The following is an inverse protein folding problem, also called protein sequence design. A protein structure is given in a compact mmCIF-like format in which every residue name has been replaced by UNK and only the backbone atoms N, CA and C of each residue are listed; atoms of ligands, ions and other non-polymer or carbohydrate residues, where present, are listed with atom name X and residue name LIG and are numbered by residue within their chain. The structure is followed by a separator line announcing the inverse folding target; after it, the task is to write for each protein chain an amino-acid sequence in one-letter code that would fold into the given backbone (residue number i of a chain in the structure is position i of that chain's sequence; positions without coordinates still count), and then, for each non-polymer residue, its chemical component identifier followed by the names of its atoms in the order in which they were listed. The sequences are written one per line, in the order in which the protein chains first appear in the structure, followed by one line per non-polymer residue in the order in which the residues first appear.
data_IF_718481775993
#
_entry.id   IF_718481775993
#
_cell.length_a   1.000
_cell.length_b   1.000
_cell.length_c   1.000
_cell.angle_alpha   90.00
_cell.angle_beta   90.00
_cell.angle_gamma   90.00
#
_symmetry.space_group_name_H-M   'P 1'
#
loop_
_entity.id
_entity.type
_entity.pdbx_description
1 polymer ?
#
# COMPACT_ATOMS: atom_id res chain seq x y z
N UNK A 1 2.90 -14.32 13.61
CA UNK A 1 1.83 -14.08 12.49
C UNK A 1 2.62 -13.27 11.30
N UNK A 2 2.25 -13.22 10.20
CA UNK A 2 3.17 -12.84 8.95
C UNK A 2 2.97 -11.88 8.42
N UNK A 3 3.70 -10.67 8.01
CA UNK A 3 3.39 -9.19 7.61
C UNK A 3 3.57 -9.61 5.84
N UNK A 4 2.66 -9.66 4.61
CA UNK A 4 3.08 -9.37 3.44
C UNK A 4 3.15 -8.26 2.76
N UNK A 5 4.26 -8.45 1.41
CA UNK A 5 3.66 -7.02 0.93
C UNK A 5 2.65 -7.51 -0.39
N UNK A 6 2.19 -5.61 -0.26
CA UNK A 6 1.55 -5.72 -1.55
C UNK A 6 2.11 -6.16 -3.21
N UNK A 7 1.60 -6.86 -3.87
CA UNK A 7 2.85 -6.87 -5.44
C UNK A 7 3.25 -5.61 -5.94
N UNK A 8 4.11 -5.95 -6.59
CA UNK A 8 4.98 -4.85 -7.07
C UNK A 8 3.97 -4.26 -8.38
N UNK A 9 3.13 -4.92 -8.75
CA UNK A 9 2.15 -4.27 -9.69
C UNK A 9 1.06 -3.31 -9.71
N UNK A 10 0.77 -3.58 -8.34
CA UNK A 10 -0.47 -2.35 -7.72
C UNK A 10 0.42 -1.62 -6.96
N UNK A 11 1.90 -1.53 -6.30
CA UNK A 11 2.51 -0.51 -5.68
C UNK A 11 3.59 0.65 -6.45
N UNK A 12 4.31 -0.05 -7.54
CA UNK A 12 5.44 0.54 -8.34
C UNK A 12 4.70 0.59 -9.80
N UNK A 13 4.04 -0.17 -9.96
CA UNK A 13 3.59 -0.07 -11.59
C UNK A 13 2.35 1.20 -12.25
N UNK A 14 1.34 0.14 -11.38
CA UNK A 14 -0.28 1.40 -10.95
C UNK A 14 -0.09 2.50 -10.09
N UNK A 15 0.45 2.47 -9.39
CA UNK A 15 1.12 3.66 -9.10
C UNK A 15 -0.19 4.40 -7.87
N UNK A 16 -0.95 2.79 -7.62
CA UNK A 16 -2.33 2.66 -6.78
C UNK A 16 -3.12 3.09 -7.45
N UNK A 17 -3.09 3.64 -8.48
CA UNK A 17 -4.61 3.63 -9.99
C UNK A 17 -5.08 3.07 -10.38
N UNK A 18 -6.59 2.39 -10.62
CA UNK A 18 -7.37 1.42 -11.42
C UNK A 18 -6.51 0.32 -11.17
N UNK A 19 -6.15 -0.08 -9.88
CA UNK A 19 -5.54 -1.39 -9.60
C UNK A 19 -6.83 -2.31 -8.92
N UNK A 20 -8.27 -2.33 -8.52
CA UNK A 20 -9.07 -2.56 -7.57
C UNK A 20 -9.11 -4.30 -8.02
N UNK A 21 -9.22 -4.64 -9.68
CA UNK A 21 -9.06 -5.82 -9.63
C UNK A 21 -7.87 -6.90 -9.09
N UNK A 22 -6.83 -6.03 -9.16
CA UNK A 22 -5.45 -6.49 -8.57
C UNK A 22 -5.66 -6.74 -7.22
N UNK A 23 -5.78 -6.10 -6.39
CA UNK A 23 -6.20 -5.80 -5.37
C UNK A 23 -6.98 -6.79 -4.77
N UNK A 24 -7.99 -6.85 -5.30
CA UNK A 24 -9.23 -7.85 -4.93
C UNK A 24 -8.43 -9.65 -5.37
N UNK A 25 -7.72 -9.76 -6.44
CA UNK A 25 -7.02 -10.84 -6.74
C UNK A 25 -6.27 -11.14 -5.60
N UNK A 26 -5.29 -10.66 -5.31
CA UNK A 26 -4.24 -10.71 -4.10
C UNK A 26 -5.11 -11.12 -2.82
N UNK A 27 -6.04 -10.26 -2.15
CA UNK A 27 -6.29 -10.29 -0.94
C UNK A 27 -7.41 -11.55 -0.98
N UNK A 28 -8.19 -12.14 -2.22
CA UNK A 28 -8.78 -13.05 -2.07
C UNK A 28 -7.50 -14.40 -2.11
N UNK A 29 -6.37 -14.46 -2.82
CA UNK A 29 -5.83 -15.66 -3.05
C UNK A 29 -4.93 -15.73 -1.21
N UNK A 30 -4.95 -14.78 -0.36
CA UNK A 30 -4.48 -14.03 1.02
C UNK A 30 -5.68 -15.09 1.87
N UNK A 31 -6.97 -14.90 1.48
CA UNK A 31 -7.84 -15.05 2.70
C UNK A 31 -7.62 -16.30 3.58
N UNK A 32 -7.14 -17.73 2.70
CA UNK A 32 -6.94 -18.72 3.37
C UNK A 32 -5.75 -18.61 4.68
N UNK A 33 -5.26 -17.35 4.68
CA UNK A 33 -4.18 -17.47 5.58
C UNK A 33 -4.27 -16.08 6.61
N UNK A 34 -5.46 -15.34 6.17
CA UNK A 34 -6.21 -14.34 7.02
C UNK A 34 -5.47 -14.74 8.04
N UNK A 35 -6.17 -15.49 9.09
CA UNK A 35 -5.88 -15.39 10.91
C UNK A 35 -4.29 -15.54 11.17
N UNK A 36 -3.66 -15.98 10.50
CA UNK A 36 -2.02 -15.87 10.59
C UNK A 36 -1.33 -14.39 9.88
N UNK A 37 -2.26 -13.47 9.55
CA UNK A 37 -1.73 -12.24 8.81
C UNK A 37 -1.56 -11.18 9.87
N UNK A 38 -0.57 -10.81 10.24
CA UNK A 38 -0.25 -9.31 11.56
C UNK A 38 -0.91 -8.25 10.35
N UNK A 39 -0.55 -8.02 9.23
CA UNK A 39 -0.33 -6.65 8.19
C UNK A 39 -0.23 -7.17 6.98
N UNK A 40 -0.80 -6.29 5.99
CA UNK A 40 -0.34 -6.40 4.40
C UNK A 40 0.76 -4.57 4.98
N UNK A 41 1.67 -4.95 3.69
CA UNK A 41 2.43 -3.70 3.73
C UNK A 41 2.84 -3.26 2.76
N UNK A 42 2.26 -2.08 2.33
CA UNK A 42 2.26 -1.21 1.17
C UNK A 42 3.63 -0.47 1.19
N UNK A 43 4.84 -0.91 -0.04
CA UNK A 43 6.30 -0.23 -0.10
C UNK A 43 5.90 0.46 -1.47
N UNK A 44 6.11 1.84 -1.07
CA UNK A 44 6.11 2.22 -2.35
C UNK A 44 7.70 2.70 -2.82
N UNK A 45 7.73 3.03 -4.05
CA UNK A 45 8.88 3.38 -4.65
C UNK A 45 9.33 4.73 -4.09
N UNK A 46 11.12 4.88 -4.35
CA UNK A 46 11.02 6.85 -4.15
C UNK A 46 10.54 7.52 -5.23
N UNK A 47 10.23 7.38 -6.18
CA UNK A 47 9.52 8.50 -7.12
C UNK A 47 8.26 8.59 -6.36
N UNK A 48 7.29 7.98 -5.52
CA UNK A 48 5.97 8.60 -5.16
C UNK A 48 6.35 9.76 -3.89
N UNK A 49 6.28 10.41 -4.61
CA UNK A 49 6.63 12.04 -3.27
C UNK A 49 4.91 12.10 -2.81
N UNK A 50 5.30 13.33 -2.21
CA UNK A 50 4.18 13.87 -1.26
C UNK A 50 3.19 14.47 -1.89
N UNK A 51 3.04 14.81 -3.83
CA UNK A 51 2.31 15.20 -4.25
C UNK A 51 1.32 14.35 -4.71
N UNK A 52 1.84 13.09 -4.21
CA UNK A 52 1.04 11.44 -4.71
C UNK A 52 0.01 11.09 -3.48
N UNK A 53 0.11 11.77 -2.55
CA UNK A 53 -0.83 11.55 -0.97
C UNK A 53 -2.11 11.12 -1.78
N UNK A 54 -2.84 12.32 -2.16
CA UNK A 54 -4.47 12.03 -2.46
C UNK A 54 -4.51 10.69 -3.03
N UNK A 55 -3.54 9.76 -4.19
CA UNK A 55 -4.17 8.98 -4.50
C UNK A 55 -3.96 7.91 -3.68
N UNK A 56 -2.87 7.71 -2.19
CA UNK A 56 -2.42 7.16 -1.17
C UNK A 56 -3.82 6.74 -0.37
N UNK A 57 -4.18 8.13 -0.34
CA UNK A 57 -5.42 8.15 0.43
C UNK A 57 -6.59 7.51 -0.29
N UNK A 58 -6.64 7.63 -1.39
CA UNK A 58 -8.18 7.10 -2.40
C UNK A 58 -7.92 5.70 -2.02
N UNK A 59 -6.96 4.95 -2.35
CA UNK A 59 -6.39 3.43 -2.00
C UNK A 59 -6.61 3.30 -0.80
N UNK A 60 -6.13 3.30 0.45
CA UNK A 60 -6.65 2.79 1.84
C UNK A 60 -7.87 3.02 2.03
N UNK A 61 -8.75 3.77 1.79
CA UNK A 61 -9.86 4.08 1.60
C UNK A 61 -10.54 3.04 0.48
N UNK A 62 -10.44 2.50 -0.29
CA UNK A 62 -10.80 1.48 -1.00
C UNK A 62 -10.33 -0.06 -0.86
N UNK A 63 -9.80 -0.10 0.51
CA UNK A 63 -9.40 -1.25 0.85
C UNK A 63 -10.57 -1.92 2.50
N UNK A 64 -10.51 -3.09 2.12
CA UNK A 64 -11.30 -3.95 3.68
C UNK A 64 -10.71 -3.71 5.06
N UNK A 65 -11.82 -3.09 5.64
CA UNK A 65 -11.11 -2.27 6.91
C UNK A 65 -10.96 -3.55 7.87
N UNK A 66 -10.95 -4.79 7.31
CA UNK A 66 -11.50 -5.93 8.52
C UNK A 66 -9.63 -6.38 8.41
N UNK A 67 -8.61 -6.19 7.65
CA UNK A 67 -7.49 -6.23 7.81
C UNK A 67 -6.65 -4.94 8.20
N UNK A 68 -5.33 -5.19 9.10
CA UNK A 68 -4.10 -4.14 9.04
C UNK A 68 -3.70 -3.65 7.73
N UNK A 69 -2.92 -2.50 7.61
CA UNK A 69 -2.18 -2.20 6.69
C UNK A 69 -1.07 -1.07 7.29
N UNK A 70 0.25 -1.52 6.55
CA UNK A 70 1.53 -0.59 6.40
C UNK A 70 1.57 0.18 5.88
N UNK A 71 2.41 1.02 5.88
CA UNK A 71 2.93 2.41 4.17
C UNK A 71 4.25 2.46 4.39
N UNK A 72 5.26 1.90 3.90
CA UNK A 72 6.26 2.45 3.60
C UNK A 72 6.41 3.53 2.04
N UNK A 73 7.14 4.79 2.77
CA UNK A 73 7.66 5.37 1.85
C UNK A 73 9.16 5.72 1.82
N UNK A 74 9.67 5.91 1.00
CA UNK A 74 11.10 6.27 0.26
C UNK A 74 11.57 7.47 -0.26
N UNK A 75 10.54 8.18 -0.31
CA UNK A 75 10.79 9.75 -1.14
C UNK A 75 11.55 10.76 0.03
N UNK A 76 12.85 11.13 0.19
CA UNK A 76 13.01 11.87 0.79
C UNK A 76 12.55 12.51 1.17
N UNK A 77 11.68 13.67 0.66
CA UNK A 77 10.69 15.18 0.94
C UNK A 77 9.85 14.37 2.31
N UNK A 78 9.09 13.25 2.66
CA UNK A 78 8.80 12.58 3.39
C UNK A 78 9.64 12.48 5.13
N UNK A 79 10.94 12.94 4.45
CA UNK A 79 11.85 12.89 6.26
C UNK A 79 12.54 14.40 6.07
N UNK A 80 12.05 14.89 5.52
CA UNK A 80 12.35 16.44 5.16
C UNK A 80 11.35 17.82 6.27
N UNK A 81 12.12 18.03 7.55
CA UNK A 81 11.48 17.85 8.88
C UNK A 81 10.74 19.40 8.81
N UNK A 82 10.11 19.82 7.71
CA UNK A 82 9.87 20.82 7.51
C UNK A 82 10.65 22.36 7.36
N UNK A 83 11.64 22.21 6.71
CA UNK A 83 13.03 23.55 6.80
C UNK A 83 12.29 24.20 5.49
N UNK A 84 11.34 24.42 5.20
CA UNK A 84 10.73 25.15 4.10
C UNK A 84 9.55 26.21 4.95
#
# INVERSE_FOLDING_TARGET
RFCFKFPATISHQAALRHCDDLVTEFLTRMSPLAPRIGQYWLQLPATFGPRELPALWHFLDSLPGEFNYGVEVRHPQFFAKGEE
#
